data_IF_174833333056
#
_entry.id   IF_174833333056
#
_cell.length_a   1.000
_cell.length_b   1.000
_cell.length_c   1.000
_cell.angle_alpha   90.00
_cell.angle_beta   90.00
_cell.angle_gamma   90.00
#
_symmetry.space_group_name_H-M   'P 1'
#
loop_
_entity.id
_entity.type
_entity.pdbx_description
1 polymer ?
#
# COMPACT_ATOMS: atom_id res chain seq x y z
N UNK A 1 -2.77 -20.95 -2.72
CA UNK A 1 -3.79 -19.79 -4.00
C UNK A 1 -3.29 -18.66 -3.95
N UNK A 2 -2.99 -17.89 -4.81
CA UNK A 2 -2.90 -16.37 -4.23
C UNK A 2 -4.29 -15.35 -4.43
N UNK A 3 -4.45 -14.52 -3.39
CA UNK A 3 -5.74 -13.56 -3.48
C UNK A 3 -6.00 -12.99 -4.86
N UNK A 4 -7.21 -12.77 -5.05
CA UNK A 4 -7.42 -11.86 -6.06
C UNK A 4 -8.52 -10.37 -5.56
N UNK A 5 -8.11 -9.50 -5.75
CA UNK A 5 -9.11 -8.58 -5.40
C UNK A 5 -9.93 -8.07 -6.93
N UNK A 6 -11.58 -7.91 -6.71
CA UNK A 6 -12.00 -7.61 -7.89
C UNK A 6 -12.95 -6.70 -7.91
N UNK A 7 -12.11 -6.36 -9.06
CA UNK A 7 -12.65 -4.21 -8.97
C UNK A 7 -13.53 -4.62 -10.51
N UNK A 8 -14.28 -3.35 -10.03
CA UNK A 8 -15.64 -3.35 -11.07
C UNK A 8 -15.45 -1.83 -11.59
N UNK A 9 -14.98 -1.43 -12.76
CA UNK A 9 -14.60 -0.23 -13.51
C UNK A 9 -15.18 -0.39 -14.88
N UNK A 10 -16.28 0.83 -15.06
CA UNK A 10 -16.73 1.38 -16.10
C UNK A 10 -17.41 0.02 -16.67
N UNK A 11 -18.41 -0.71 -16.43
CA UNK A 11 -18.86 -1.98 -16.55
C UNK A 11 -18.30 -3.33 -17.19
N UNK A 12 -17.32 -3.37 -16.92
CA UNK A 12 -16.04 -4.07 -16.49
C UNK A 12 -16.01 -5.05 -15.31
N UNK A 13 -15.83 -5.76 -15.04
CA UNK A 13 -15.06 -6.56 -14.01
C UNK A 13 -13.48 -7.16 -14.18
N UNK A 14 -13.14 -6.71 -13.37
CA UNK A 14 -11.16 -6.78 -13.53
C UNK A 14 -11.06 -8.13 -12.29
N UNK A 15 -10.32 -8.75 -12.56
CA UNK A 15 -9.51 -9.64 -11.37
C UNK A 15 -8.06 -9.38 -11.29
N UNK A 16 -7.35 -8.57 -9.78
CA UNK A 16 -6.32 -7.98 -9.73
C UNK A 16 -5.94 -9.04 -8.69
N UNK A 17 -4.43 -9.83 -9.03
CA UNK A 17 -4.02 -10.68 -8.15
C UNK A 17 -3.20 -9.97 -7.32
N UNK A 18 -3.27 -10.60 -6.14
CA UNK A 18 -2.34 -10.15 -4.49
C UNK A 18 -0.98 -9.25 -4.98
N UNK A 19 -0.45 -10.26 -5.73
CA UNK A 19 1.18 -10.41 -6.69
C UNK A 19 1.56 -9.18 -7.50
N UNK A 20 0.44 -8.79 -8.28
CA UNK A 20 0.40 -7.15 -8.96
C UNK A 20 0.16 -5.84 -7.68
N UNK A 21 -0.38 -6.02 -7.35
CA UNK A 21 -0.62 -4.69 -6.09
C UNK A 21 0.47 -4.05 -5.41
N UNK A 22 0.67 -3.34 -5.64
CA UNK A 22 2.03 -2.53 -5.34
C UNK A 22 1.86 -1.85 -3.57
N UNK A 23 0.75 -1.49 -3.48
CA UNK A 23 0.04 -0.58 -1.94
C UNK A 23 -1.87 -0.78 -1.90
N UNK A 24 -2.24 -1.08 -1.07
CA UNK A 24 -3.69 0.09 -0.82
C UNK A 24 -3.86 1.44 -0.24
N UNK A 25 -4.38 1.77 -0.55
CA UNK A 25 -4.66 3.51 0.21
C UNK A 25 -6.25 3.64 0.29
N UNK A 26 -6.75 3.68 1.96
CA UNK A 26 -7.74 4.45 2.20
C UNK A 26 -8.17 5.86 1.77
N UNK A 27 -8.79 6.33 1.13
CA UNK A 27 -9.26 7.64 1.34
C UNK A 27 -10.77 7.48 1.11
N UNK A 28 -11.25 8.86 1.42
CA UNK A 28 -12.32 8.86 1.83
C UNK A 28 -13.62 8.15 2.13
N UNK A 29 -13.94 7.77 0.90
CA UNK A 29 -15.44 6.74 0.72
C UNK A 29 -14.54 5.68 -0.54
N UNK A 30 -13.14 5.16 -0.21
CA UNK A 30 -13.14 3.91 -1.60
C UNK A 30 -11.60 3.83 -0.42
N UNK A 31 -11.09 2.85 -1.17
CA UNK A 31 -9.43 2.46 -1.02
C UNK A 31 -9.06 2.08 -2.47
N UNK A 32 -7.78 2.99 -2.74
CA UNK A 32 -6.87 2.80 -4.06
C UNK A 32 -6.58 1.60 -4.22
N UNK A 33 -6.55 0.59 -4.83
CA UNK A 33 -5.58 -0.30 -5.63
C UNK A 33 -4.42 0.24 -6.47
N UNK A 34 -2.98 -0.01 -5.98
CA UNK A 34 -2.43 0.38 -7.07
C UNK A 34 -1.57 -0.92 -7.13
N UNK A 35 -1.17 -0.90 -8.62
CA UNK A 35 -0.60 -1.83 -9.60
C UNK A 35 0.40 -0.95 -10.20
N UNK A 36 1.51 -1.66 -10.63
CA UNK A 36 2.30 -0.87 -11.95
C UNK A 36 1.64 -0.09 -12.81
N UNK A 37 0.72 -0.46 -13.64
CA UNK A 37 0.01 -0.03 -14.52
C UNK A 37 -0.78 1.64 -14.06
N UNK A 38 -1.25 0.79 -13.16
CA UNK A 38 -2.93 2.18 -13.10
C UNK A 38 -3.47 1.89 -11.62
N UNK A 39 -4.39 2.49 -11.18
CA UNK A 39 -5.01 2.25 -10.14
C UNK A 39 -6.25 2.20 -10.04
N UNK A 40 -7.28 1.88 -9.68
CA UNK A 40 -8.41 1.07 -9.17
C UNK A 40 -9.06 1.37 -7.61
N UNK A 41 -10.41 1.74 -7.95
CA UNK A 41 -11.38 2.25 -6.99
C UNK A 41 -12.13 1.01 -6.04
N UNK A 42 -12.15 0.48 -4.51
CA UNK A 42 -12.82 -0.67 -4.64
C UNK A 42 -13.53 0.28 -3.47
N UNK A 43 -14.48 -0.97 -2.85
CA UNK A 43 -15.47 -0.45 -1.33
C UNK A 43 -15.56 -1.30 -0.15
N UNK A 44 -14.55 -1.90 -0.68
CA UNK A 44 -13.86 -3.09 0.33
C UNK A 44 -12.83 -1.88 1.74
N UNK A 45 -13.14 -2.15 2.64
CA UNK A 45 -12.28 -1.51 3.69
C UNK A 45 -11.31 -1.69 3.65
N UNK A 46 -10.46 -0.63 3.86
CA UNK A 46 -9.13 -1.72 4.38
C UNK A 46 -8.44 -2.51 5.14
N UNK A 47 -9.35 -2.77 6.23
CA UNK A 47 -9.23 -3.84 7.53
C UNK A 47 -9.71 -5.13 7.06
N UNK A 48 -10.65 -5.29 5.77
CA UNK A 48 -11.36 -6.55 5.22
C UNK A 48 -10.17 -6.61 4.23
N UNK A 49 -9.71 -6.01 3.51
CA UNK A 49 -8.15 -6.38 2.16
C UNK A 49 -7.22 -6.60 3.39
N UNK A 50 -7.10 -6.04 4.34
CA UNK A 50 -5.23 -6.66 5.21
C UNK A 50 -6.22 -8.51 5.64
N UNK A 51 -7.17 -8.40 5.88
CA UNK A 51 -7.67 -9.44 6.72
C UNK A 51 -7.46 -10.85 5.39
N UNK A 52 -7.72 -10.16 4.24
CA UNK A 52 -7.88 -11.36 3.18
C UNK A 52 -6.69 -11.17 2.52
N UNK A 53 -5.72 -10.39 2.44
CA UNK A 53 -4.23 -10.23 1.61
C UNK A 53 -3.74 -10.77 2.52
N UNK A 54 -3.31 -11.13 4.02
CA UNK A 54 -2.43 -11.27 4.95
C UNK A 54 -1.42 -11.03 4.58
N UNK A 55 0.30 -12.14 4.83
CA UNK A 55 1.48 -11.65 5.33
C UNK A 55 1.90 -11.02 4.09
N UNK A 56 1.38 -10.67 2.96
CA UNK A 56 2.30 -10.28 1.49
C UNK A 56 1.98 -8.79 2.18
N UNK A 57 1.05 -8.08 2.47
CA UNK A 57 1.20 -6.76 2.61
C UNK A 57 1.68 -6.12 4.04
N UNK A 58 2.16 -5.57 4.58
CA UNK A 58 2.13 -4.50 6.00
C UNK A 58 1.47 -3.45 6.36
N UNK A 59 0.39 -3.33 7.25
CA UNK A 59 -0.19 -2.51 7.00
C UNK A 59 0.80 -1.06 7.89
N UNK A 60 1.88 0.11 7.19
CA UNK A 60 2.62 0.71 6.89
C UNK A 60 1.97 1.78 8.08
N UNK A 61 0.48 2.29 8.14
CA UNK A 61 -0.03 3.68 8.35
C UNK A 61 -1.91 3.07 8.58
N UNK A 62 -2.45 3.89 9.36
CA UNK A 62 -4.08 3.05 10.04
C UNK A 62 -4.40 3.45 8.64
N UNK A 63 -4.05 3.97 7.21
CA UNK A 63 -4.98 4.15 5.97
C UNK A 63 -3.97 4.04 4.84
N UNK A 64 -3.09 2.68 5.14
CA UNK A 64 -2.52 2.23 4.28
C UNK A 64 -1.60 0.94 4.31
N UNK A 65 -1.79 -0.07 3.11
CA UNK A 65 -0.92 -1.81 2.99
C UNK A 65 -0.10 -1.81 1.98
N UNK A 66 1.07 -1.78 2.06
CA UNK A 66 2.09 -2.06 1.23
C UNK A 66 2.50 -3.43 1.22
N UNK A 67 2.69 -3.71 -0.02
CA UNK A 67 2.89 -4.80 -0.50
C UNK A 67 4.57 -5.03 -0.25
N UNK A 68 4.77 -6.21 0.78
CA UNK A 68 6.35 -6.77 0.98
C UNK A 68 7.74 -6.34 -0.08
N UNK A 69 6.74 -7.14 -1.03
CA UNK A 69 7.80 -7.42 -2.22
C UNK A 69 8.35 -5.81 -3.17
N UNK A 70 7.58 -5.05 -2.98
CA UNK A 70 7.20 -3.63 -3.50
C UNK A 70 8.17 -2.56 -2.84
N UNK A 71 8.65 -2.65 -1.21
CA UNK A 71 9.45 -1.55 -0.68
C UNK A 71 10.97 -2.04 -1.24
N UNK A 72 10.98 -0.75 -1.52
CA UNK A 72 12.03 -0.36 -2.10
C UNK A 72 13.24 0.53 -1.35
N UNK A 73 12.78 1.40 -0.51
CA UNK A 73 13.48 2.36 0.65
C UNK A 73 12.72 2.90 1.94
N UNK A 74 13.53 3.13 2.76
CA UNK A 74 12.53 4.18 3.89
C UNK A 74 13.34 5.18 4.34
N UNK A 75 12.76 5.80 4.71
CA UNK A 75 13.84 7.06 4.67
C UNK A 75 12.68 8.38 5.34
N UNK A 76 13.36 8.96 6.45
CA UNK A 76 12.90 10.13 6.98
C UNK A 76 12.50 10.96 6.11
N UNK A 77 11.62 11.68 6.08
CA UNK A 77 10.98 12.55 4.85
C UNK A 77 9.99 13.61 4.95
N UNK A 78 9.67 14.44 4.53
CA UNK A 78 8.71 15.36 4.43
C UNK A 78 7.24 14.39 4.84
N UNK A 79 6.31 15.03 5.22
CA UNK A 79 4.75 13.89 5.30
C UNK A 79 4.57 13.70 4.01
N UNK A 80 4.58 12.58 3.17
CA UNK A 80 3.78 12.68 1.27
C UNK A 80 2.48 13.23 1.88
N UNK A 81 1.66 12.96 2.91
CA UNK A 81 0.19 13.63 2.91
C UNK A 81 -0.10 14.44 3.43
N UNK A 82 1.12 15.56 3.18
CA UNK A 82 1.36 17.40 2.95
C UNK A 82 0.78 17.26 4.11
N UNK A 83 0.97 17.33 5.70
CA UNK A 83 0.84 17.70 6.65
C UNK A 83 2.33 18.44 6.88
N UNK A 84 1.83 19.62 7.50
CA UNK A 84 2.61 20.88 7.70
C UNK A 84 3.88 20.34 8.39
N UNK A 85 4.92 20.38 7.47
CA UNK A 85 6.17 20.59 7.70
C UNK A 85 6.61 19.41 8.86
N UNK A 86 6.11 18.32 8.89
CA UNK A 86 6.64 17.57 9.99
C UNK A 86 7.16 16.23 9.02
N UNK A 87 8.58 16.14 9.97
CA UNK A 87 8.85 14.77 9.01
C UNK A 87 9.04 13.60 9.90
N UNK A 88 8.39 12.97 8.56
CA UNK A 88 8.10 11.54 9.38
C UNK A 88 9.13 10.22 8.49
N UNK A 89 8.70 9.36 8.89
CA UNK A 89 9.04 7.92 8.30
C UNK A 89 8.51 7.73 6.52
N UNK A 90 9.07 7.22 5.53
CA UNK A 90 7.91 6.89 4.04
C UNK A 90 8.61 5.83 3.96
N UNK A 91 8.45 5.26 3.14
CA UNK A 91 8.15 4.15 2.27
C UNK A 91 8.54 4.22 0.65
N UNK A 92 9.67 4.04 0.03
CA UNK A 92 8.87 3.90 -1.56
C UNK A 92 8.64 2.91 -2.17
N UNK A 93 7.96 2.81 -3.29
CA UNK A 93 7.27 1.79 -3.28
C UNK A 93 7.94 1.54 -5.07
N UNK A 94 8.35 0.59 -5.25
CA UNK A 94 8.73 0.16 -7.00
C UNK A 94 7.72 -0.70 -7.62
N UNK A 95 7.94 -0.46 -9.33
CA UNK A 95 8.62 0.37 -10.06
C UNK A 95 8.14 1.66 -9.80
N UNK A 96 6.83 2.37 -9.47
CA UNK A 96 6.58 3.38 -9.35
C UNK A 96 7.26 4.79 -8.33
N UNK A 97 8.04 4.46 -7.80
CA UNK A 97 8.86 5.43 -7.18
C UNK A 97 8.06 6.12 -6.20
N UNK A 98 6.98 6.27 -5.91
CA UNK A 98 5.30 6.86 -5.00
C UNK A 98 6.39 6.35 -3.54
N UNK A 99 6.10 7.67 -2.68
CA UNK A 99 6.12 7.52 -1.80
C UNK A 99 5.27 7.61 -0.70
N UNK A 100 4.73 6.69 0.50
CA UNK A 100 4.16 6.52 1.77
C UNK A 100 4.51 6.82 2.54
N UNK A 101 2.90 7.47 3.62
CA UNK A 101 3.61 7.98 5.09
C UNK A 101 3.87 6.65 5.82
N UNK A 102 5.06 6.48 6.59
CA UNK A 102 4.85 5.02 8.01
C UNK A 102 4.81 5.33 9.33
N UNK A 103 3.74 4.92 9.65
CA UNK A 103 3.72 5.27 11.20
C UNK A 103 4.83 5.02 11.90
N UNK A 104 5.36 5.66 12.68
CA UNK A 104 6.69 5.70 13.46
C UNK A 104 6.66 4.24 14.58
N UNK A 105 5.14 3.39 14.42
CA UNK A 105 5.37 2.04 15.15
C UNK A 105 5.76 1.23 14.25
N UNK A 106 5.54 1.94 12.44
CA UNK A 106 5.97 0.56 11.97
C UNK A 106 7.01 0.38 11.15
N UNK A 107 7.93 1.33 11.33
CA UNK A 107 9.16 1.56 10.84
C UNK A 107 9.72 0.17 10.89
N UNK A 108 10.02 0.05 12.30
CA UNK A 108 11.24 -1.31 12.15
C UNK A 108 10.80 -2.45 11.38
N UNK A 109 9.15 -2.70 11.33
CA UNK A 109 9.19 -3.93 10.18
C UNK A 109 9.62 -3.80 9.08
N UNK A 110 9.31 -2.41 8.85
CA UNK A 110 9.14 -1.81 6.86
C UNK A 110 10.94 -1.85 6.83
N UNK A 111 11.75 -1.79 7.77
CA UNK A 111 12.85 -1.58 7.38
C UNK A 111 13.82 -3.34 8.07
N UNK A 112 13.14 -3.87 8.55
CA UNK A 112 13.37 -5.57 8.21
C UNK A 112 13.34 -6.03 7.23
N UNK A 113 11.55 -5.77 6.93
CA UNK A 113 11.11 -6.18 5.56
C UNK A 113 12.19 -6.38 4.20
N UNK A 114 12.59 -4.51 4.06
CA UNK A 114 13.57 -3.80 3.27
C UNK A 114 14.61 -4.90 3.31
N UNK A 115 16.03 -4.81 4.37
CA UNK A 115 16.78 -5.29 4.83
C UNK A 115 16.93 -7.20 4.20
N UNK A 116 16.13 -8.05 4.04
CA UNK A 116 15.39 -9.12 3.86
C UNK A 116 15.28 -9.49 2.67
N UNK A 117 15.10 -8.21 1.71
CA UNK A 117 14.79 -8.79 0.47
C UNK A 117 16.24 -9.24 -0.55
#
# INVERSE_FOLDING_TARGET
DEPVIVVQDRGRVVRVPAGEVLYLKAELKYVTVRTAATSWLVDESLSELEARLGSRFIRVHRNALVARSAMARLERRDDPDGHDGQEGWAVQVRPTGEWLAVSRRQAAAVRETIAAQ
#
